data_IF_878932492869
#
_entry.id   IF_878932492869
#
_cell.length_a   1.000
_cell.length_b   1.000
_cell.length_c   1.000
_cell.angle_alpha   90.00
_cell.angle_beta   90.00
_cell.angle_gamma   90.00
#
_symmetry.space_group_name_H-M   'P 1'
#
loop_
_entity.id
_entity.type
_entity.pdbx_description
1 polymer ?
#
# COMPACT_ATOMS: atom_id res chain seq x y z
N UNK A 1 5.21 -17.45 16.20
CA UNK A 1 5.12 -16.02 16.37
C UNK A 1 5.28 -15.04 16.16
N UNK A 2 4.15 -14.16 16.51
CA UNK A 2 3.83 -12.73 15.58
C UNK A 2 5.47 -11.99 16.00
N UNK A 3 5.53 -10.91 15.78
CA UNK A 3 6.38 -9.88 15.49
C UNK A 3 7.25 -9.45 17.14
N UNK A 4 6.03 -9.35 17.39
CA UNK A 4 6.04 -9.19 18.96
C UNK A 4 6.70 -10.10 19.61
N UNK A 5 6.33 -10.97 19.82
CA UNK A 5 6.70 -12.32 20.83
C UNK A 5 8.19 -13.23 19.73
N UNK A 6 8.83 -12.19 18.17
CA UNK A 6 10.31 -12.79 17.80
C UNK A 6 10.72 -11.44 18.56
N UNK A 7 10.76 -10.32 18.84
CA UNK A 7 11.05 -9.40 19.28
C UNK A 7 11.39 -9.29 20.75
N UNK A 8 10.42 -10.07 21.60
CA UNK A 8 10.47 -10.24 23.32
C UNK A 8 11.36 -11.19 23.22
N UNK A 9 11.29 -12.20 22.46
CA UNK A 9 12.65 -13.01 22.83
C UNK A 9 13.82 -12.74 22.69
N UNK A 10 14.16 -11.56 22.44
CA UNK A 10 15.19 -11.04 22.05
C UNK A 10 15.92 -10.40 23.28
N UNK A 11 15.30 -10.51 24.25
CA UNK A 11 14.94 -9.39 25.42
C UNK A 11 14.65 -7.93 25.40
N UNK A 12 14.40 -7.48 24.33
CA UNK A 12 14.04 -6.12 24.01
C UNK A 12 12.98 -5.93 24.75
N UNK A 13 12.60 -5.25 25.64
CA UNK A 13 11.50 -4.97 26.68
C UNK A 13 11.29 -3.47 26.12
N UNK A 14 9.90 -2.86 26.02
CA UNK A 14 9.33 -1.54 25.56
C UNK A 14 9.06 -1.66 24.46
N UNK A 15 8.75 -2.04 23.48
CA UNK A 15 8.44 -1.60 22.00
C UNK A 15 6.98 -0.98 21.89
N UNK A 16 6.87 0.29 22.45
CA UNK A 16 5.88 1.33 21.91
C UNK A 16 5.18 0.97 20.60
N UNK A 17 4.47 -0.06 20.32
CA UNK A 17 3.57 0.07 19.34
C UNK A 17 2.71 0.81 19.02
N UNK A 18 2.91 1.70 18.40
CA UNK A 18 2.14 2.54 17.46
C UNK A 18 1.16 2.51 16.88
N UNK A 19 0.21 1.78 16.56
CA UNK A 19 -0.69 0.97 15.63
C UNK A 19 -2.31 1.57 15.79
N UNK A 20 -2.93 2.13 14.16
CA UNK A 20 -2.10 2.16 13.09
C UNK A 20 -1.55 3.29 12.48
N UNK A 21 -1.85 4.51 13.68
CA UNK A 21 -0.71 5.75 13.23
C UNK A 21 0.87 5.79 13.88
N UNK A 22 1.62 6.07 12.61
CA UNK A 22 3.15 6.67 13.09
C UNK A 22 3.06 6.97 14.62
N UNK A 23 3.99 6.69 15.81
CA UNK A 23 4.30 6.84 17.09
C UNK A 23 4.88 8.53 16.59
N UNK A 24 3.00 9.44 17.44
CA UNK A 24 3.47 10.94 17.44
C UNK A 24 5.26 11.15 18.65
N UNK A 25 6.12 11.99 17.40
CA UNK A 25 7.53 12.29 17.85
C UNK A 25 8.20 11.07 18.60
N UNK A 26 8.13 10.04 17.42
CA UNK A 26 9.39 9.24 17.64
C UNK A 26 10.57 9.39 16.23
N UNK A 27 9.61 9.73 15.41
CA UNK A 27 10.46 9.85 14.33
C UNK A 27 11.12 11.31 13.75
N UNK A 28 12.59 12.00 14.18
CA UNK A 28 13.25 12.81 14.63
C UNK A 28 13.50 12.75 15.87
N UNK A 29 13.50 12.27 16.73
CA UNK A 29 13.74 11.81 18.30
C UNK A 29 15.64 11.50 18.09
N UNK A 30 16.48 11.80 18.39
CA UNK A 30 17.75 11.47 18.81
C UNK A 30 17.76 10.05 19.68
N UNK A 31 16.69 9.53 19.86
CA UNK A 31 17.05 7.93 20.65
C UNK A 31 16.41 7.14 19.75
N UNK A 32 15.93 7.06 18.54
CA UNK A 32 15.42 6.12 17.62
C UNK A 32 16.44 5.64 16.87
N UNK A 33 17.06 4.57 17.16
CA UNK A 33 17.98 3.85 16.62
C UNK A 33 17.45 3.18 15.25
N UNK A 34 16.63 2.45 15.23
CA UNK A 34 15.55 1.56 13.82
C UNK A 34 14.64 1.88 13.89
N UNK A 35 13.99 1.96 12.70
CA UNK A 35 12.52 2.03 12.06
C UNK A 35 11.92 1.06 11.09
N UNK A 36 11.40 0.00 11.90
CA UNK A 36 10.96 -1.29 10.80
C UNK A 36 9.73 -0.92 10.15
N UNK A 37 9.80 -0.54 8.75
CA UNK A 37 8.24 -0.25 8.13
C UNK A 37 8.24 -1.42 7.38
N UNK A 38 6.52 -2.00 7.31
CA UNK A 38 5.82 -2.68 6.22
C UNK A 38 5.49 -1.58 5.05
N UNK A 39 5.62 -2.16 3.96
CA UNK A 39 5.86 -1.77 2.97
C UNK A 39 4.76 -2.37 1.98
N UNK A 40 3.91 -1.86 0.81
CA UNK A 40 3.02 -2.83 0.33
C UNK A 40 3.04 -1.94 -1.22
N UNK A 41 2.64 -2.67 -2.34
CA UNK A 41 2.48 -1.64 -3.71
C UNK A 41 1.06 -0.19 -3.40
N UNK A 42 1.12 1.05 -3.23
CA UNK A 42 0.31 1.41 -3.00
C UNK A 42 -0.98 1.12 -3.78
N UNK A 43 -1.41 0.68 -4.97
CA UNK A 43 -2.44 0.05 -5.38
C UNK A 43 -2.80 -1.00 -4.79
N UNK A 44 -2.45 -1.48 -4.17
CA UNK A 44 -2.53 -3.01 -3.11
C UNK A 44 -3.48 -2.03 -1.84
N UNK A 45 -2.44 -1.27 -1.31
CA UNK A 45 -2.78 -0.82 -0.48
C UNK A 45 -4.06 0.18 -0.49
N UNK A 46 -4.00 0.38 -1.51
CA UNK A 46 -5.42 1.04 -1.59
C UNK A 46 -6.74 -0.05 -1.38
N UNK A 47 -6.55 -0.48 -2.53
CA UNK A 47 -7.82 -1.38 -2.59
C UNK A 47 -8.44 -2.45 -1.65
N UNK A 48 -6.98 -3.10 -0.94
CA UNK A 48 -6.89 -3.62 0.56
C UNK A 48 -7.98 -3.05 1.62
N UNK A 49 -7.25 -1.16 1.78
CA UNK A 49 -7.90 -0.69 2.36
C UNK A 49 -9.57 0.26 2.37
N UNK A 50 -10.02 0.01 1.02
CA UNK A 50 -10.69 -0.01 0.57
C UNK A 50 -11.90 -0.79 1.28
N UNK A 51 -11.54 -1.96 0.68
CA UNK A 51 -12.56 -3.33 1.09
C UNK A 51 -12.32 -3.98 2.55
N UNK A 52 -11.70 -3.04 3.11
CA UNK A 52 -11.46 -3.58 4.83
C UNK A 52 -12.49 -2.30 5.32
N UNK A 53 -12.66 -1.20 4.81
CA UNK A 53 -13.61 -0.23 5.35
C UNK A 53 -14.84 -0.75 4.79
N UNK A 54 -15.09 -1.38 3.44
CA UNK A 54 -16.28 -1.71 2.99
C UNK A 54 -16.98 -3.40 4.01
N UNK A 55 -15.62 -3.84 4.32
CA UNK A 55 -16.36 -5.03 5.33
C UNK A 55 -16.51 -4.74 6.48
N UNK A 56 -15.94 -3.32 7.49
CA UNK A 56 -16.43 -2.79 8.48
C UNK A 56 -17.37 -2.12 7.95
N UNK A 57 -18.18 -1.44 7.16
CA UNK A 57 -19.10 -0.68 7.05
C UNK A 57 -20.41 -1.38 7.07
N UNK A 58 -21.23 -0.90 7.88
CA UNK A 58 -22.87 -1.51 7.62
C UNK A 58 -22.74 -1.17 6.05
N UNK A 59 -24.03 -2.32 5.50
CA UNK A 59 -24.00 -2.40 4.04
C UNK A 59 -25.59 -1.09 3.75
N UNK A 60 -26.99 -1.59 4.75
CA UNK A 60 -28.30 -0.78 4.84
C UNK A 60 -29.08 -1.63 6.14
N UNK A 61 -30.21 -1.21 5.89
CA UNK A 61 -31.21 -1.46 6.86
C UNK A 61 -31.59 -3.16 6.72
N UNK A 62 -31.07 -4.01 5.70
CA UNK A 62 -31.09 -5.27 6.09
C UNK A 62 -29.68 -5.62 6.05
N UNK A 63 -28.84 -4.95 6.99
CA UNK A 63 -27.99 -5.62 7.29
C UNK A 63 -27.85 -6.73 8.80
N UNK A 64 -27.62 -7.91 9.22
CA UNK A 64 -27.53 -8.55 9.60
C UNK A 64 -26.44 -8.73 10.85
N UNK A 65 -25.04 -8.33 10.39
CA UNK A 65 -24.25 -7.95 11.74
C UNK A 65 -24.88 -6.50 12.76
N UNK A 66 -24.32 -7.04 14.18
CA UNK A 66 -24.60 -5.87 14.99
C UNK A 66 -23.54 -4.84 14.72
N UNK A 67 -24.21 -2.98 14.87
CA UNK A 67 -23.42 -2.28 15.41
C UNK A 67 -22.65 -2.01 16.17
N UNK A 68 -21.26 -1.80 16.30
CA UNK A 68 -19.75 -1.93 16.79
C UNK A 68 -18.91 -0.78 16.61
N UNK A 69 -18.48 -0.30 17.42
CA UNK A 69 -17.28 0.53 17.40
C UNK A 69 -15.96 -0.17 17.23
N UNK A 70 -16.03 -2.13 17.97
CA UNK A 70 -15.39 -3.13 17.21
C UNK A 70 -15.49 -4.04 16.60
N UNK A 71 -16.29 -3.52 15.31
CA UNK A 71 -16.31 -4.10 14.22
C UNK A 71 -14.87 -4.82 13.91
N UNK A 72 -13.93 -4.38 13.46
CA UNK A 72 -12.39 -4.59 13.41
C UNK A 72 -12.28 -6.10 14.08
N UNK A 73 -12.72 -6.64 15.37
CA UNK A 73 -12.33 -7.79 16.16
C UNK A 73 -13.10 -9.10 15.37
N UNK A 74 -14.77 -8.72 14.36
CA UNK A 74 -15.01 -9.69 14.06
C UNK A 74 -16.46 -8.96 12.98
N UNK A 75 -15.52 -8.83 11.85
CA UNK A 75 -16.43 -8.06 10.58
C UNK A 75 -17.37 -8.84 9.94
N UNK A 76 -17.34 -10.18 10.28
CA UNK A 76 -18.78 -10.97 9.89
C UNK A 76 -19.55 -10.63 10.57
N UNK A 77 -19.64 -10.85 11.96
CA UNK A 77 -20.87 -10.39 12.77
C UNK A 77 -21.24 -9.03 13.24
N UNK A 78 -20.08 -8.43 13.52
CA UNK A 78 -19.83 -6.90 13.89
C UNK A 78 -20.42 -5.29 12.39
N UNK A 79 -20.53 -4.55 12.21
CA UNK A 79 -20.39 -3.83 11.61
C UNK A 79 -20.13 -2.16 12.65
N UNK A 80 -19.32 -1.06 11.66
CA UNK A 80 -19.07 0.02 12.11
C UNK A 80 -20.69 0.95 12.02
N UNK A 81 -21.01 1.56 12.46
CA UNK A 81 -21.92 2.54 12.21
C UNK A 81 -21.53 4.17 11.71
N UNK A 82 -20.44 4.14 11.30
CA UNK A 82 -20.27 5.24 10.80
C UNK A 82 -20.39 5.87 9.45
N UNK A 83 -21.61 6.44 9.27
CA UNK A 83 -22.06 7.18 8.50
C UNK A 83 -21.39 7.78 7.45
N UNK A 84 -20.73 8.45 7.10
CA UNK A 84 -19.54 8.97 6.54
C UNK A 84 -18.99 7.53 5.65
N UNK A 85 -18.19 7.07 6.00
CA UNK A 85 -17.66 5.63 5.38
C UNK A 85 -19.25 4.78 4.24
N UNK A 86 -20.37 4.85 5.08
CA UNK A 86 -21.37 4.26 4.47
C UNK A 86 -21.30 5.24 3.45
N UNK A 87 -21.27 6.29 3.18
CA UNK A 87 -21.65 7.23 2.16
C UNK A 87 -20.88 7.54 1.21
N UNK A 88 -19.71 7.02 1.03
CA UNK A 88 -18.39 7.66 0.58
C UNK A 88 -18.43 5.67 0.04
N UNK A 89 -18.61 4.21 0.37
CA UNK A 89 -18.02 3.38 0.33
C UNK A 89 -19.50 2.56 -0.73
N UNK A 90 -20.34 2.78 -0.44
CA UNK A 90 -21.64 2.48 -0.57
C UNK A 90 -23.11 3.26 -1.32
N UNK A 91 -22.75 4.17 -0.90
CA UNK A 91 -23.16 5.64 -1.47
C UNK A 91 -22.95 6.13 -2.55
N UNK A 92 -21.53 6.52 -2.69
CA UNK A 92 -21.08 7.15 -3.97
C UNK A 92 -20.32 6.01 -4.58
N UNK A 93 -19.41 4.97 -4.21
CA UNK A 93 -19.13 4.33 -5.29
C UNK A 93 -19.67 2.37 -4.93
N UNK A 94 -20.59 2.17 -4.46
CA UNK A 94 -21.53 1.12 -4.89
C UNK A 94 -21.06 0.02 -4.36
N UNK A 95 -19.98 -0.11 -3.13
CA UNK A 95 -18.90 -0.89 -2.73
C UNK A 95 -18.00 -1.58 -3.75
N UNK A 96 -17.34 -0.26 -4.60
CA UNK A 96 -16.60 -0.70 -5.68
C UNK A 96 -15.72 0.26 -5.95
N UNK A 97 -14.52 -0.67 -5.23
CA UNK A 97 -13.48 0.06 -5.54
C UNK A 97 -12.95 0.99 -6.40
N UNK A 98 -13.06 -0.38 -7.54
CA UNK A 98 -12.89 0.53 -9.04
C UNK A 98 -13.37 2.03 -9.40
N UNK A 99 -14.42 2.23 -8.95
CA UNK A 99 -15.01 3.19 -9.02
C UNK A 99 -14.88 4.23 -8.43
N UNK A 100 -13.88 4.11 -7.35
CA UNK A 100 -13.07 5.50 -6.43
C UNK A 100 -11.96 5.93 -7.22
N UNK A 101 -11.50 4.53 -7.51
CA UNK A 101 -10.02 4.21 -8.35
C UNK A 101 -10.27 5.56 -9.74
N UNK A 102 -11.22 5.11 -10.83
CA UNK A 102 -11.73 5.91 -11.80
C UNK A 102 -11.65 7.31 -11.36
N UNK A 103 -12.71 7.60 -10.41
CA UNK A 103 -12.92 8.73 -10.22
C UNK A 103 -12.08 9.70 -9.93
N UNK A 104 -10.62 9.38 -9.39
CA UNK A 104 -9.22 9.60 -9.27
C UNK A 104 -8.36 10.06 -10.98
N UNK A 105 -9.06 9.69 -11.85
CA UNK A 105 -8.32 10.07 -13.17
C UNK A 105 -7.74 11.41 -14.18
N UNK A 106 -8.91 12.30 -13.25
CA UNK A 106 -8.79 13.36 -13.68
C UNK A 106 -7.25 14.10 -13.58
N UNK A 107 -7.41 14.81 -14.40
CA UNK A 107 -5.81 15.90 -14.60
C UNK A 107 -6.23 16.55 -12.82
N UNK A 108 -4.65 16.80 -12.42
CA UNK A 108 -4.61 17.97 -11.52
C UNK A 108 -5.06 19.17 -11.96
N UNK A 109 -5.65 20.36 -10.85
CA UNK A 109 -6.18 21.74 -11.90
C UNK A 109 -4.40 22.20 -12.64
N UNK A 110 -3.62 22.62 -12.44
CA UNK A 110 -2.63 22.58 -13.31
C UNK A 110 -2.48 22.32 -14.82
N UNK A 111 -2.27 20.89 -15.06
CA UNK A 111 -2.20 20.21 -16.07
C UNK A 111 -4.05 20.39 -16.70
N UNK A 112 -5.06 20.50 -16.07
CA UNK A 112 -6.35 20.23 -17.16
C UNK A 112 -6.47 21.40 -17.25
N UNK A 113 -5.88 22.56 -16.99
CA UNK A 113 -6.05 23.85 -17.81
C UNK A 113 -5.12 24.26 -18.66
N UNK A 114 -3.87 23.46 -18.50
CA UNK A 114 -3.11 24.07 -19.59
C UNK A 114 -3.26 22.62 -20.61
N UNK A 115 -3.13 21.48 -20.57
CA UNK A 115 -3.90 20.41 -21.46
C UNK A 115 -5.36 21.24 -22.11
N UNK A 116 -6.21 21.62 -21.64
CA UNK A 116 -7.46 22.44 -21.93
C UNK A 116 -7.38 23.72 -23.05
N UNK A 117 -6.02 24.18 -22.25
CA UNK A 117 -5.75 25.33 -23.24
C UNK A 117 -4.71 25.04 -24.44
N UNK A 118 -3.57 24.28 -24.27
CA UNK A 118 -3.56 23.53 -25.67
C UNK A 118 -4.21 22.88 -26.80
N UNK A 119 -5.44 22.31 -26.23
CA UNK A 119 -6.53 21.36 -27.14
C UNK A 119 -7.19 22.32 -27.75
N UNK A 120 -7.22 23.73 -27.18
CA UNK A 120 -8.28 25.00 -27.44
C UNK A 120 -7.55 25.44 -28.63
N UNK A 121 -6.76 25.40 -28.56
CA UNK A 121 -5.40 26.35 -29.57
C UNK A 121 -5.76 25.97 -30.94
N UNK A 122 -6.63 25.39 -31.33
CA UNK A 122 -6.84 25.35 -32.72
C UNK A 122 -8.20 25.05 -33.10
N UNK A 123 -8.95 25.12 -32.69
CA UNK A 123 -10.56 25.30 -33.11
C UNK A 123 -11.42 26.01 -32.19
N UNK A 124 -12.42 27.71 -33.06
CA UNK A 124 -12.94 28.84 -33.00
C UNK A 124 -14.03 28.11 -32.00
N UNK A 125 -13.79 29.07 -30.93
CA UNK A 125 -15.52 29.43 -29.97
C UNK A 125 -16.31 29.09 -29.73
N UNK A 126 -16.89 28.12 -30.12
CA UNK A 126 -18.01 26.84 -29.58
C UNK A 126 -17.05 25.96 -28.92
N UNK A 127 -16.35 25.39 -29.10
CA UNK A 127 -15.74 24.23 -28.42
C UNK A 127 -15.40 24.62 -27.02
N UNK A 128 -14.88 25.58 -26.76
CA UNK A 128 -13.90 25.74 -25.81
C UNK A 128 -15.13 26.08 -24.66
N UNK A 129 -16.19 26.43 -24.55
CA UNK A 129 -17.35 26.05 -23.27
C UNK A 129 -17.67 25.16 -22.93
N UNK A 130 -18.05 24.27 -23.73
CA UNK A 130 -17.77 23.05 -23.45
C UNK A 130 -16.51 21.84 -22.91
N UNK A 131 -15.49 22.60 -23.52
CA UNK A 131 -14.45 21.80 -23.49
C UNK A 131 -13.93 22.39 -21.42
N UNK A 132 -14.00 23.60 -21.36
CA UNK A 132 -14.53 23.98 -19.97
C UNK A 132 -15.49 23.32 -19.14
N UNK A 133 -16.41 23.58 -19.27
CA UNK A 133 -17.41 22.59 -18.55
C UNK A 133 -17.16 21.69 -17.91
N UNK A 134 -16.24 20.54 -18.98
CA UNK A 134 -16.05 19.33 -19.30
C UNK A 134 -14.82 18.95 -17.86
N UNK A 135 -13.90 20.22 -17.95
CA UNK A 135 -12.82 19.96 -17.38
C UNK A 135 -13.67 20.73 -15.88
N UNK A 136 -14.19 21.11 -15.55
CA UNK A 136 -14.27 21.88 -14.47
C UNK A 136 -15.31 20.44 -13.48
N UNK A 137 -16.25 19.96 -14.14
CA UNK A 137 -16.69 18.69 -14.24
C UNK A 137 -15.74 17.69 -13.75
N UNK A 138 -14.98 17.49 -14.76
CA UNK A 138 -13.71 16.12 -14.48
C UNK A 138 -13.18 16.65 -13.22
N UNK A 139 -12.18 18.01 -12.72
CA UNK A 139 -11.66 18.37 -12.14
C UNK A 139 -12.55 18.53 -10.18
N UNK A 140 -14.02 18.55 -10.53
CA UNK A 140 -15.18 18.52 -9.54
C UNK A 140 -14.83 16.47 -8.89
N UNK A 141 -15.10 15.76 -9.74
CA UNK A 141 -15.10 14.22 -9.64
C UNK A 141 -13.54 14.04 -8.79
N UNK A 142 -12.51 14.54 -8.99
CA UNK A 142 -11.45 13.79 -8.93
C UNK A 142 -11.46 14.62 -7.58
N UNK A 143 -11.43 15.88 -7.20
CA UNK A 143 -11.33 16.62 -5.84
C UNK A 143 -11.96 15.62 -5.00
N UNK A 144 -13.73 15.37 -5.34
CA UNK A 144 -14.08 14.67 -4.56
C UNK A 144 -13.41 13.27 -4.42
N UNK A 145 -13.09 12.85 -5.40
CA UNK A 145 -12.27 11.39 -5.11
C UNK A 145 -11.37 11.31 -4.46
N UNK A 146 -10.62 11.91 -4.18
CA UNK A 146 -9.27 12.73 -3.54
C UNK A 146 -10.02 12.76 -2.17
N UNK A 147 -10.41 13.54 -1.70
CA UNK A 147 -10.88 14.19 -0.48
C UNK A 147 -11.71 12.64 0.33
N UNK A 148 -12.55 11.71 -0.73
CA UNK A 148 -13.01 10.58 0.05
C UNK A 148 -11.94 9.64 -0.03
N UNK A 149 -10.56 9.70 -0.58
CA UNK A 149 -9.64 8.59 -0.40
C UNK A 149 -8.82 9.24 0.91
N UNK A 150 -8.70 10.89 1.20
CA UNK A 150 -8.51 11.08 2.19
C UNK A 150 -9.29 10.24 3.44
N UNK A 151 -10.33 10.60 3.56
CA UNK A 151 -11.55 10.17 4.60
C UNK A 151 -11.32 9.15 4.80
N UNK A 152 -11.03 8.13 3.75
CA UNK A 152 -11.18 6.66 4.20
C UNK A 152 -9.31 6.36 4.90
N UNK A 153 -8.57 7.34 5.19
CA UNK A 153 -7.76 7.70 5.87
C UNK A 153 -6.69 6.70 6.07
N UNK A 154 -6.29 5.63 5.92
CA UNK A 154 -4.66 4.61 5.75
C UNK A 154 -4.68 4.73 4.25
N UNK A 155 -5.67 4.64 3.61
CA UNK A 155 -5.79 4.72 1.46
C UNK A 155 -5.01 5.94 1.11
N UNK A 156 -5.48 6.99 1.77
CA UNK A 156 -4.55 8.39 1.17
C UNK A 156 -3.66 8.95 1.72
N UNK A 157 -2.84 8.13 2.93
CA UNK A 157 -1.56 8.35 2.97
C UNK A 157 -0.48 7.38 2.12
N UNK A 158 0.24 9.17 1.73
CA UNK A 158 1.76 8.50 1.34
C UNK A 158 2.55 7.79 1.79
N UNK A 159 3.73 7.10 0.88
CA UNK A 159 4.99 6.64 2.07
C UNK A 159 5.48 7.45 2.55
N UNK A 160 6.00 8.74 1.89
CA UNK A 160 6.36 9.64 2.34
C UNK A 160 5.65 10.57 4.35
N UNK A 161 4.87 9.97 4.07
CA UNK A 161 3.76 10.64 5.45
C UNK A 161 3.64 9.43 6.48
N UNK A 162 3.80 7.93 6.07
CA UNK A 162 4.39 7.01 6.66
C UNK A 162 5.14 7.07 7.46
N UNK A 163 6.57 7.17 6.46
CA UNK A 163 7.94 6.94 7.05
C UNK A 163 8.26 8.43 7.72
N UNK A 164 7.65 9.44 7.65
CA UNK A 164 7.43 11.20 8.11
C UNK A 164 8.58 11.91 7.64
N UNK A 165 8.33 11.56 6.20
CA UNK A 165 9.03 12.90 5.06
C UNK A 165 8.11 13.86 5.43
N UNK A 166 6.54 13.64 5.74
CA UNK A 166 5.87 15.02 5.85
C UNK A 166 6.18 15.23 7.20
N UNK A 167 6.59 16.45 7.03
CA UNK A 167 6.71 17.03 8.43
C UNK A 167 4.95 18.13 8.79
N UNK A 168 4.56 17.99 6.96
CA UNK A 168 3.25 18.83 7.29
C UNK A 168 1.66 17.94 7.40
N UNK A 169 1.13 19.04 8.33
CA UNK A 169 0.26 18.17 8.85
C UNK A 169 -1.33 17.25 8.00
N UNK A 170 -1.59 16.35 7.64
CA UNK A 170 -2.41 16.02 6.39
C UNK A 170 -3.32 16.87 6.26
N UNK A 171 -3.49 17.32 5.04
CA UNK A 171 -4.65 18.36 4.26
C UNK A 171 -3.44 19.78 3.98
N UNK A 172 -2.54 20.33 3.95
CA UNK A 172 -2.17 21.08 3.30
C UNK A 172 -1.34 20.57 2.20
N UNK A 173 -1.91 20.64 1.27
CA UNK A 173 -1.98 20.80 -0.41
C UNK A 173 -0.79 21.54 -0.41
N UNK A 174 0.59 21.47 -0.98
CA UNK A 174 1.94 21.77 -0.69
C UNK A 174 1.26 22.96 -2.68
N UNK A 175 2.13 24.28 -2.16
CA UNK A 175 1.93 25.29 -3.18
C UNK A 175 3.15 24.73 -3.77
N UNK A 176 3.92 24.65 -4.98
CA UNK A 176 4.57 23.65 -6.02
C UNK A 176 6.11 24.79 -5.64
N UNK A 177 6.08 25.51 -5.17
CA UNK A 177 7.39 26.37 -4.71
C UNK A 177 8.28 26.26 -3.71
N UNK A 178 7.78 25.14 -3.11
CA UNK A 178 8.61 24.31 -1.50
C UNK A 178 9.36 22.98 -2.00
N UNK A 179 10.13 23.12 -3.05
CA UNK A 179 10.80 21.90 -3.53
C UNK A 179 12.14 21.95 -2.99
N UNK A 180 11.76 21.64 -1.28
CA UNK A 180 12.98 21.36 -0.66
C UNK A 180 13.11 20.08 -0.03
N UNK A 181 12.54 18.88 -0.60
CA UNK A 181 11.94 17.93 0.00
C UNK A 181 13.33 16.60 0.09
N UNK A 182 14.01 17.00 -0.54
CA UNK A 182 15.64 15.88 -0.73
C UNK A 182 15.96 16.16 0.62
N UNK A 183 16.45 16.91 1.40
CA UNK A 183 16.53 17.07 2.92
C UNK A 183 16.01 16.23 3.21
N UNK A 184 14.70 15.62 2.93
CA UNK A 184 13.96 15.42 4.39
C UNK A 184 13.76 13.86 4.14
N UNK A 185 14.23 12.85 2.77
CA UNK A 185 15.00 11.56 2.89
C UNK A 185 16.05 11.46 3.09
N UNK A 186 17.40 12.10 3.58
CA UNK A 186 18.28 12.06 4.03
C UNK A 186 18.15 11.52 5.31
N UNK A 187 17.69 12.02 5.79
CA UNK A 187 17.30 11.76 7.43
C UNK A 187 16.71 10.30 7.99
N UNK A 188 16.30 9.81 7.07
CA UNK A 188 16.12 8.15 7.20
C UNK A 188 16.67 7.19 6.63
N UNK A 189 17.51 7.53 6.10
CA UNK A 189 18.57 6.35 5.19
C UNK A 189 18.54 5.43 6.11
N UNK A 190 19.89 6.04 7.67
CA UNK A 190 20.39 4.77 7.80
C UNK A 190 19.53 4.35 9.16
N UNK A 191 18.38 4.30 9.36
CA UNK A 191 17.42 4.17 10.71
C UNK A 191 16.60 3.67 9.99
N UNK A 192 15.74 3.44 8.51
CA UNK A 192 14.95 2.76 8.19
C UNK A 192 15.23 1.46 7.56
N UNK A 193 14.47 0.27 7.91
CA UNK A 193 14.15 -0.87 7.63
C UNK A 193 12.93 -1.22 6.45
N UNK A 194 13.11 -1.72 5.35
CA UNK A 194 11.94 -1.93 4.76
C UNK A 194 11.16 -3.37 4.96
N UNK A 195 10.27 -3.91 4.91
CA UNK A 195 9.51 -5.04 5.21
C UNK A 195 8.68 -5.34 3.93
N UNK A 196 8.21 -5.52 3.21
CA UNK A 196 8.34 -5.82 1.57
C UNK A 196 6.75 -6.60 1.65
N UNK A 197 5.91 -6.01 1.75
CA UNK A 197 4.54 -6.92 1.59
C UNK A 197 4.19 -7.59 -0.25
N UNK A 198 5.65 -8.37 -1.07
CA UNK A 198 5.18 -8.16 -2.31
C UNK A 198 4.79 -9.69 -2.79
N UNK A 199 4.06 -10.48 -2.95
CA UNK A 199 4.12 -11.78 -3.80
C UNK A 199 5.09 -12.01 -3.91
N UNK A 200 5.43 -13.45 -3.38
CA UNK A 200 6.66 -14.41 -4.41
C UNK A 200 7.70 -14.08 -3.03
N UNK A 201 8.29 -13.25 -2.15
CA UNK A 201 9.07 -12.76 -1.18
C UNK A 201 8.23 -13.59 0.50
N UNK A 202 9.55 -14.15 1.06
CA UNK A 202 9.13 -14.22 2.47
C UNK A 202 9.26 -13.65 3.52
N UNK A 203 7.91 -12.69 4.29
CA UNK A 203 8.20 -11.96 4.97
C UNK A 203 8.49 -11.94 6.22
N UNK A 204 8.88 -13.61 6.81
CA UNK A 204 9.00 -13.78 8.01
C UNK A 204 10.63 -13.64 7.93
N UNK A 205 11.34 -14.17 6.35
CA UNK A 205 12.70 -13.70 6.73
C UNK A 205 12.90 -12.44 6.75
N UNK A 206 12.57 -11.40 5.70
CA UNK A 206 12.97 -10.24 6.10
C UNK A 206 12.64 -9.52 7.07
N UNK A 207 11.53 -10.02 7.90
CA UNK A 207 11.19 -9.50 9.45
C UNK A 207 12.64 -9.47 10.11
N UNK A 208 12.70 -10.75 9.83
CA UNK A 208 13.66 -11.73 10.89
C UNK A 208 14.91 -10.84 11.12
N UNK A 209 15.13 -10.75 9.45
CA UNK A 209 16.43 -10.17 8.79
C UNK A 209 16.63 -8.54 9.31
N UNK A 210 15.18 -8.12 9.49
CA UNK A 210 15.55 -6.68 9.65
C UNK A 210 15.73 -6.82 11.45
N UNK A 211 14.73 -7.07 12.11
CA UNK A 211 15.31 -7.29 13.07
C UNK A 211 16.72 -7.26 14.05
N UNK A 212 17.34 -8.23 13.13
CA UNK A 212 18.71 -8.47 13.76
C UNK A 212 19.19 -7.58 12.84
N UNK A 213 19.83 -6.91 11.95
CA UNK A 213 20.03 -5.79 11.75
C UNK A 213 20.01 -4.72 12.87
N UNK A 214 18.62 -4.37 13.21
CA UNK A 214 18.26 -3.17 13.94
C UNK A 214 19.00 -3.38 15.15
N UNK A 215 18.77 -4.98 16.02
CA UNK A 215 19.44 -5.60 17.72
C UNK A 215 20.90 -5.30 16.82
N UNK A 216 21.33 -5.60 15.77
CA UNK A 216 23.30 -5.47 15.84
C UNK A 216 23.67 -3.85 16.17
N UNK A 217 22.60 -3.17 15.63
CA UNK A 217 22.69 -1.46 15.53
C UNK A 217 22.67 -0.91 16.80
N UNK A 218 21.75 -1.39 17.27
CA UNK A 218 21.68 -0.62 19.01
C UNK A 218 22.44 -1.63 19.99
N UNK A 219 22.50 -2.89 19.77
CA UNK A 219 23.26 -3.83 20.61
C UNK A 219 24.72 -3.66 20.65
N UNK A 220 25.15 -4.04 19.71
CA UNK A 220 26.95 -4.40 18.75
C UNK A 220 26.30 -5.52 18.26
N UNK A 221 27.20 -6.12 17.92
CA UNK A 221 27.69 -7.83 16.95
C UNK A 221 27.48 -9.41 17.99
N UNK A 222 27.90 -8.79 19.27
CA UNK A 222 27.26 -9.73 20.07
C UNK A 222 26.22 -10.45 20.38
N UNK A 223 25.28 -9.98 20.48
CA UNK A 223 23.86 -10.21 20.81
C UNK A 223 23.00 -10.23 19.42
N UNK A 224 23.76 -10.17 18.37
CA UNK A 224 22.79 -10.42 17.17
C UNK A 224 23.34 -11.88 16.41
N UNK A 225 24.59 -12.17 17.08
CA UNK A 225 25.18 -13.36 17.04
C UNK A 225 23.83 -14.59 17.45
N UNK A 226 23.90 -14.29 18.45
CA UNK A 226 22.56 -15.28 19.44
C UNK A 226 21.31 -15.42 18.56
N UNK A 227 20.96 -14.42 17.74
CA UNK A 227 19.69 -14.21 16.75
C UNK A 227 20.41 -15.38 16.16
N UNK A 228 20.86 -15.18 15.51
CA UNK A 228 20.99 -15.87 14.00
C UNK A 228 21.15 -17.35 14.38
N UNK A 229 22.00 -17.78 15.85
CA UNK A 229 21.75 -19.00 15.95
C UNK A 229 20.66 -19.65 16.61
N UNK A 230 19.47 -18.88 17.25
CA UNK A 230 18.82 -19.24 17.81
C UNK A 230 17.68 -19.47 16.29
N UNK A 231 17.86 -18.29 15.51
CA UNK A 231 16.79 -18.36 13.96
C UNK A 231 16.97 -19.98 13.19
N UNK A 232 18.40 -20.42 12.99
CA UNK A 232 18.67 -21.72 13.02
C UNK A 232 18.41 -22.71 13.41
N UNK A 233 18.20 -22.65 14.71
CA UNK A 233 17.74 -23.81 16.04
C UNK A 233 16.42 -24.32 15.99
N UNK A 234 15.46 -22.90 15.21
CA UNK A 234 14.04 -23.15 15.20
C UNK A 234 13.92 -23.86 13.52
N UNK A 235 15.09 -22.91 12.92
CA UNK A 235 14.72 -23.26 11.35
C UNK A 235 14.93 -24.90 11.10
N UNK A 236 16.14 -25.48 12.01
CA UNK A 236 16.66 -26.55 11.62
C UNK A 236 15.95 -27.36 12.40
N UNK A 237 15.35 -27.32 13.63
CA UNK A 237 15.50 -28.10 14.82
C UNK A 237 13.95 -28.37 14.66
N UNK A 238 13.42 -28.24 13.85
CA UNK A 238 12.13 -28.51 13.41
C UNK A 238 11.94 -29.63 12.17
N UNK A 239 13.46 -30.14 11.81
CA UNK A 239 13.70 -31.21 10.71
C UNK A 239 13.73 -32.73 11.66
N UNK A 240 13.84 -32.71 12.88
CA UNK A 240 13.70 -33.92 13.89
C UNK A 240 12.27 -34.59 13.87
N UNK A 241 11.19 -34.05 13.48
CA UNK A 241 10.17 -34.28 13.20
C UNK A 241 9.56 -35.06 11.48
N UNK A 242 10.50 -35.81 11.04
CA UNK A 242 10.44 -35.86 9.94
C UNK A 242 9.12 -36.75 9.39
N UNK A 243 8.34 -36.72 10.10
CA UNK A 243 6.59 -37.34 9.44
C UNK A 243 5.73 -36.21 9.15
N UNK A 244 6.02 -35.36 9.46
CA UNK A 244 4.57 -34.57 8.68
C UNK A 244 5.17 -33.28 7.58
N UNK A 245 6.60 -34.03 6.88
CA UNK A 245 6.89 -32.44 6.04
C UNK A 245 7.02 -32.74 4.60
N UNK A 246 5.83 -33.23 4.36
CA UNK A 246 5.20 -33.54 2.36
C UNK A 246 4.31 -32.38 2.44
N UNK A 247 3.92 -31.52 3.81
CA UNK A 247 2.43 -30.73 3.61
C UNK A 247 2.50 -29.48 3.88
N UNK A 248 3.79 -28.74 4.67
CA UNK A 248 3.84 -28.10 5.29
C UNK A 248 5.21 -26.89 4.80
N UNK A 249 5.76 -27.08 3.77
CA UNK A 249 6.50 -25.91 3.18
C UNK A 249 5.60 -24.85 2.77
N UNK A 250 4.30 -24.52 3.58
CA UNK A 250 3.81 -23.27 3.30
C UNK A 250 4.53 -22.26 4.20
N UNK A 251 5.55 -22.01 3.37
CA UNK A 251 6.20 -20.58 3.24
C UNK A 251 5.31 -19.47 3.48
N UNK A 252 5.23 -18.95 4.44
CA UNK A 252 4.19 -17.55 4.69
C UNK A 252 4.38 -16.43 3.32
N UNK A 253 4.56 -17.26 2.02
CA UNK A 253 4.01 -16.64 0.83
C UNK A 253 2.57 -15.68 1.50
N UNK A 254 2.71 -14.41 1.15
CA UNK A 254 1.54 -13.69 1.71
C UNK A 254 0.25 -14.00 0.61
N UNK A 255 -0.23 -15.32 0.97
CA UNK A 255 -1.31 -16.07 -0.17
C UNK A 255 -2.34 -16.27 0.62
N UNK A 256 -3.41 -15.11 0.84
CA UNK A 256 -5.11 -14.92 1.39
C UNK A 256 -5.72 -16.71 0.94
N UNK A 257 -4.93 -17.30 0.01
CA UNK A 257 -5.50 -18.64 -0.78
C UNK A 257 -5.94 -19.47 0.35
N UNK A 258 -5.40 -19.11 2.34
CA UNK A 258 -5.87 -19.92 3.16
C UNK A 258 -7.32 -19.87 3.52
N UNK A 259 -7.99 -18.66 3.13
CA UNK A 259 -9.11 -18.23 3.40
C UNK A 259 -10.29 -18.49 2.73
N UNK A 260 -10.10 -18.86 1.66
CA UNK A 260 -11.05 -19.17 0.34
C UNK A 260 -10.92 -20.65 0.58
N UNK A 261 -10.16 -21.53 1.58
CA UNK A 261 -10.55 -23.08 2.10
C UNK A 261 -11.64 -22.97 2.94
N UNK A 262 -12.09 -22.17 3.46
CA UNK A 262 -13.02 -22.11 4.57
C UNK A 262 -14.16 -21.56 4.79
N UNK A 263 -14.77 -20.90 3.78
CA UNK A 263 -15.76 -19.76 3.95
C UNK A 263 -16.30 -21.00 2.27
N UNK A 264 -17.61 -21.81 2.24
CA UNK A 264 -18.12 -22.62 1.18
C UNK A 264 -18.21 -21.88 -0.51
N UNK A 265 -17.30 -22.09 -1.01
CA UNK A 265 -17.84 -21.93 -2.47
C UNK A 265 -18.81 -21.02 -2.93
N UNK A 266 -19.13 -19.87 -2.44
CA UNK A 266 -20.13 -19.18 -2.91
C UNK A 266 -19.93 -17.50 -2.77
N UNK A 267 -18.94 -17.41 -2.28
CA UNK A 267 -18.41 -15.59 -2.35
C UNK A 267 -17.54 -15.72 -3.56
N UNK A 268 -17.93 -15.10 -4.82
CA UNK A 268 -17.39 -14.73 -5.75
C UNK A 268 -16.14 -13.72 -5.34
N UNK A 269 -15.12 -14.25 -5.60
CA UNK A 269 -13.74 -13.38 -5.35
C UNK A 269 -14.08 -11.41 -5.56
N UNK A 270 -13.46 -11.31 -4.67
CA UNK A 270 -14.01 -9.82 -4.98
C UNK A 270 -12.82 -9.22 -6.60
N UNK A 271 -14.27 -8.79 -7.21
CA UNK A 271 -13.49 -8.55 -8.43
C UNK A 271 -12.21 -7.22 -8.55
N UNK A 272 -10.85 -7.98 -9.04
CA UNK A 272 -10.14 -7.02 -8.80
C UNK A 272 -10.46 -5.49 -9.77
N UNK A 273 -9.60 -4.20 -9.03
CA UNK A 273 -9.67 -3.37 -9.75
C UNK A 273 -9.41 -3.08 -11.14
N UNK A 274 -10.14 -2.42 -11.72
CA UNK A 274 -10.58 -2.17 -13.59
C UNK A 274 -8.83 -1.78 -13.46
N UNK A 275 -8.40 -1.87 -15.20
CA UNK A 275 -6.70 -1.49 -15.33
C UNK A 275 -6.92 -0.34 -15.54
N UNK A 276 -8.14 0.89 -15.26
CA UNK A 276 -8.51 2.01 -15.15
C UNK A 276 -7.96 2.70 -14.15
N UNK A 277 -8.81 2.04 -13.60
CA UNK A 277 -8.83 2.28 -11.98
C UNK A 277 -6.95 2.08 -11.49
N UNK A 278 -6.12 0.64 -11.59
CA UNK A 278 -5.01 0.41 -11.37
C UNK A 278 -3.86 1.79 -11.88
N UNK A 279 -4.49 2.26 -12.89
CA UNK A 279 -3.65 3.31 -13.55
C UNK A 279 -3.77 4.56 -12.84
N UNK A 280 -5.02 5.13 -12.23
CA UNK A 280 -5.20 6.09 -11.59
C UNK A 280 -5.06 6.55 -10.53
N UNK A 281 -5.05 5.13 -9.75
CA UNK A 281 -4.35 4.96 -8.53
C UNK A 281 -2.83 5.08 -8.53
N UNK A 282 -2.11 4.72 -9.86
CA UNK A 282 -0.42 4.47 -9.71
C UNK A 282 -0.38 5.89 -10.08
N UNK A 283 -0.99 6.63 -10.97
CA UNK A 283 -0.73 8.12 -10.94
C UNK A 283 -0.59 8.83 -9.60
N UNK A 284 -1.59 8.49 -8.85
CA UNK A 284 -1.63 9.67 -7.88
C UNK A 284 -1.06 8.93 -6.81
N UNK A 285 -0.71 7.87 -6.58
CA UNK A 285 0.51 7.70 -5.93
C UNK A 285 2.45 7.47 -6.57
N UNK A 286 2.19 8.46 -7.88
CA UNK A 286 3.56 8.29 -8.68
C UNK A 286 4.80 8.66 -7.62
N UNK A 287 4.56 9.46 -6.78
CA UNK A 287 5.93 10.09 -5.86
C UNK A 287 6.29 8.81 -4.66
N UNK A 288 4.97 8.30 -4.53
CA UNK A 288 5.03 6.96 -3.56
C UNK A 288 6.12 5.99 -4.03
N UNK A 289 6.17 5.67 -5.51
CA UNK A 289 6.50 4.71 -6.59
C UNK A 289 8.24 5.36 -6.33
N UNK A 290 8.54 6.74 -6.25
CA UNK A 290 9.64 7.52 -6.32
C UNK A 290 10.62 7.28 -5.03
N UNK A 291 9.94 7.27 -4.23
CA UNK A 291 10.33 6.77 -2.70
C UNK A 291 10.54 5.38 -2.49
N UNK A 292 9.73 4.72 -3.23
CA UNK A 292 10.09 3.18 -3.22
C UNK A 292 11.35 2.71 -4.25
N UNK A 293 11.62 3.35 -4.84
CA UNK A 293 12.90 2.96 -6.20
C UNK A 293 13.71 3.86 -5.12
N UNK A 294 13.90 4.56 -4.51
CA UNK A 294 15.16 5.09 -3.57
C UNK A 294 14.98 4.82 -2.60
N UNK A 295 14.40 4.20 -1.67
CA UNK A 295 14.38 2.77 -0.26
C UNK A 295 14.87 2.11 -1.08
N UNK A 296 14.68 0.98 -1.70
CA UNK A 296 15.27 -0.44 -2.29
C UNK A 296 17.02 -0.20 -2.55
N UNK A 297 17.27 1.26 -3.01
CA UNK A 297 18.38 1.66 -3.30
C UNK A 297 19.43 1.55 -1.96
N UNK A 298 18.37 2.24 -0.90
CA UNK A 298 19.77 2.94 0.46
C UNK A 298 19.16 2.41 1.48
N UNK A 299 17.62 1.81 2.00
CA UNK A 299 17.22 1.68 3.14
C UNK A 299 17.19 0.00 3.39
N UNK A 300 17.08 -0.93 2.14
CA UNK A 300 17.27 -2.50 2.42
C UNK A 300 18.58 -2.80 3.10
N UNK A 301 18.70 -3.52 4.61
CA UNK A 301 19.39 -3.99 5.34
C UNK A 301 19.68 -5.67 5.55
N UNK A 302 20.26 -5.78 6.27
CA UNK A 302 20.49 -7.21 7.02
C UNK A 302 20.80 -8.45 5.62
N UNK A 303 20.87 -9.41 6.33
CA UNK A 303 21.35 -10.94 5.32
C UNK A 303 20.27 -11.22 4.22
N UNK A 304 18.97 -10.53 4.44
CA UNK A 304 17.99 -10.35 3.09
C UNK A 304 17.66 -9.05 2.59
N UNK A 305 19.03 -8.40 2.55
CA UNK A 305 19.00 -6.99 1.95
C UNK A 305 18.41 -7.07 0.30
N UNK A 306 19.09 -8.16 -0.68
CA UNK A 306 18.58 -8.09 -1.66
C UNK A 306 17.33 -8.95 -1.95
N UNK A 307 16.58 -9.42 -1.62
CA UNK A 307 15.24 -9.97 -1.25
C UNK A 307 14.10 -8.57 -1.15
N UNK A 308 14.83 -7.82 0.12
CA UNK A 308 13.72 -6.89 0.23
C UNK A 308 13.99 -5.54 -1.53
N UNK A 309 15.12 -5.22 -1.34
CA UNK A 309 15.42 -4.59 -2.50
C UNK A 309 14.68 -5.14 -4.02
N UNK A 310 14.57 -6.92 -4.47
CA UNK A 310 14.40 -7.02 -5.49
C UNK A 310 12.49 -6.74 -5.09
N UNK A 311 11.89 -7.12 -3.92
CA UNK A 311 10.77 -6.89 -3.62
C UNK A 311 9.96 -5.31 -4.03
N UNK A 312 10.85 -4.39 -3.33
CA UNK A 312 10.47 -2.55 -4.00
C UNK A 312 10.71 -2.40 -5.38
N UNK A 313 11.80 -2.86 -5.83
CA UNK A 313 11.96 -2.91 -7.38
C UNK A 313 11.05 -3.44 -7.97
N UNK A 314 10.21 -4.99 -8.12
CA UNK A 314 9.24 -5.68 -8.70
C UNK A 314 7.99 -4.33 -8.21
N UNK A 315 7.49 -4.01 -7.06
CA UNK A 315 6.42 -3.25 -7.13
C UNK A 315 6.68 -1.79 -8.25
N UNK A 316 8.47 -1.23 -8.37
CA UNK A 316 8.16 -0.14 -8.95
C UNK A 316 8.05 -0.87 -10.21
N UNK A 317 8.61 -1.46 -10.88
CA UNK A 317 8.66 -1.66 -12.23
C UNK A 317 7.06 -2.52 -12.63
N UNK A 318 6.60 -3.00 -12.17
CA UNK A 318 5.10 -3.49 -12.04
C UNK A 318 4.12 -2.19 -12.28
N UNK A 319 4.82 -1.13 -11.83
CA UNK A 319 3.57 -0.20 -11.86
C UNK A 319 4.60 1.28 -12.54
N UNK A 320 5.05 0.85 -13.26
CA UNK A 320 6.33 2.05 -13.94
C UNK A 320 5.50 2.44 -15.78
N UNK A 321 4.91 1.46 -16.04
CA UNK A 321 3.86 1.90 -17.38
C UNK A 321 2.97 2.37 -16.66
N UNK A 322 2.39 3.21 -15.88
CA UNK A 322 0.83 3.66 -15.57
C UNK A 322 1.27 5.47 -14.74
N UNK A 323 2.85 5.36 -14.60
CA UNK A 323 3.23 6.68 -13.97
C UNK A 323 4.55 7.30 -14.62
N UNK A 324 5.08 6.58 -15.65
CA UNK A 324 6.14 7.06 -16.31
C UNK A 324 5.45 8.32 -17.15
N UNK A 325 5.73 9.41 -16.44
CA UNK A 325 5.43 10.79 -17.39
C UNK A 325 6.03 11.08 -18.85
N UNK A 326 7.54 10.04 -19.05
CA UNK A 326 7.71 10.19 -20.40
C UNK A 326 6.64 9.45 -21.46
N UNK A 327 6.25 9.28 -21.05
CA UNK A 327 4.65 8.88 -21.82
C UNK A 327 3.94 9.56 -22.27
N UNK A 328 3.35 10.65 -21.86
CA UNK A 328 2.68 11.66 -21.99
C UNK A 328 1.64 10.61 -22.16
N UNK A 329 0.99 9.78 -21.80
CA UNK A 329 -0.61 8.80 -22.89
C UNK A 329 -1.40 9.13 -21.60
N UNK A 330 -2.75 9.42 -21.97
CA UNK A 330 -3.64 8.83 -20.89
C UNK A 330 -3.95 7.71 -20.49
N UNK A 331 -4.59 7.30 -19.44
CA UNK A 331 -4.84 6.07 -18.81
C UNK A 331 -6.01 5.65 -19.63
N UNK A 332 -6.75 5.86 -20.08
CA UNK A 332 -7.58 5.56 -21.36
C UNK A 332 -6.78 4.88 -22.38
N UNK A 333 -5.81 5.63 -23.08
CA UNK A 333 -5.01 5.08 -23.74
C UNK A 333 -4.01 3.83 -23.09
N UNK A 334 -3.73 3.96 -22.35
CA UNK A 334 -2.75 2.81 -21.73
C UNK A 334 -3.97 1.63 -21.66
N UNK A 335 -4.92 1.95 -21.09
CA UNK A 335 -5.63 0.47 -21.05
C UNK A 335 -6.33 0.02 -22.67
N UNK A 336 -6.55 1.00 -23.45
CA UNK A 336 -7.23 0.61 -25.27
C UNK A 336 -6.08 -0.46 -25.74
N UNK A 337 -4.72 0.18 -25.52
CA UNK A 337 -3.63 -0.43 -26.25
C UNK A 337 -3.65 -2.01 -25.75
N UNK A 338 -3.73 -2.12 -23.78
CA UNK A 338 -3.69 -3.55 -23.80
C UNK A 338 -4.82 -4.67 -23.88
N UNK A 339 -5.96 -3.56 -24.58
CA UNK A 339 -7.01 -4.67 -24.98
C UNK A 339 -6.74 -4.86 -26.45
N UNK A 340 -6.90 -3.90 -27.08
CA UNK A 340 -6.44 -3.63 -28.58
C UNK A 340 -5.13 -5.15 -29.37
N UNK A 341 -4.51 -4.75 -28.25
CA UNK A 341 -3.06 -5.82 -28.52
C UNK A 341 -3.16 -7.65 -28.21
N UNK A 342 -4.24 -8.06 -28.60
CA UNK A 342 -4.82 -9.63 -28.62
C UNK A 342 -3.22 -10.25 -29.00
N UNK A 343 -3.46 -11.30 -27.84
CA UNK A 343 -2.82 -12.71 -27.70
C UNK A 343 -1.21 -12.80 -28.76
N UNK A 344 -0.30 -12.08 -28.43
CA UNK A 344 1.39 -13.06 -28.17
C UNK A 344 1.89 -12.23 -27.38
N UNK A 345 1.79 -11.77 -26.02
CA UNK A 345 2.47 -12.20 -24.96
C UNK A 345 2.41 -13.44 -24.48
N UNK A 346 3.46 -13.77 -24.43
CA UNK A 346 3.83 -15.31 -23.31
C UNK A 346 3.11 -14.86 -22.12
N UNK A 347 1.90 -15.25 -21.72
CA UNK A 347 1.02 -14.54 -20.66
C UNK A 347 2.48 -15.28 -19.19
N UNK A 348 2.54 -13.80 -18.70
CA UNK A 348 3.13 -14.07 -17.33
C UNK A 348 1.69 -14.44 -16.64
N UNK A 349 1.17 -15.41 -16.06
CA UNK A 349 -0.14 -15.04 -15.09
C UNK A 349 -0.73 -14.62 -14.82
N UNK A 350 -1.18 -13.49 -14.36
CA UNK A 350 -1.43 -12.40 -13.79
C UNK A 350 -2.29 -13.21 -12.68
N UNK A 351 -1.64 -12.95 -11.56
CA UNK A 351 -1.33 -14.11 -10.18
C UNK A 351 -3.08 -13.36 -9.75
N UNK A 352 -3.46 -13.99 -9.43
CA UNK A 352 -4.76 -13.68 -8.45
C UNK A 352 -4.77 -12.61 -7.20
N UNK A 353 -5.30 -11.73 -7.34
CA UNK A 353 -5.04 -10.26 -6.12
C UNK A 353 -5.62 -11.23 -5.35
N UNK A 354 -5.04 -11.02 -4.00
CA UNK A 354 -5.35 -11.94 -2.62
C UNK A 354 -5.54 -10.95 -1.57
N UNK A 355 -6.18 -10.34 -1.07
CA UNK A 355 -6.92 -9.60 0.03
C UNK A 355 -6.56 -9.92 1.39
N UNK A 356 -5.48 -9.39 1.77
CA UNK A 356 -5.26 -9.77 3.12
C UNK A 356 -5.27 -8.78 4.39
N UNK A 357 -6.30 -8.97 5.24
CA UNK A 357 -6.44 -8.43 6.76
C UNK A 357 -5.43 -8.34 7.75
N UNK A 358 -4.75 -7.01 8.12
CA UNK A 358 -3.68 -7.35 9.18
C UNK A 358 -2.64 -6.22 8.70
N UNK A 359 -2.32 -5.50 8.71
CA UNK A 359 -0.92 -4.80 8.90
C UNK A 359 -0.70 -4.99 9.94
N UNK A 360 0.85 -5.25 10.15
CA UNK A 360 0.99 -5.01 12.22
C UNK A 360 2.79 -3.97 11.82
N UNK A 361 2.60 -3.25 12.42
CA UNK A 361 3.60 -1.93 12.43
C UNK A 361 4.35 -1.72 13.88
N UNK A 362 5.99 -1.41 13.74
CA UNK A 362 6.52 -1.57 15.54
C UNK A 362 7.14 -0.02 14.93
#
# INVERSE_FOLDING_TARGET
GGIRERIRSLGVVGLPACHPRPCPGLVGKSRVEAVLVALRDPVDRFESNFRWKASLSCRDDNETRSRSRAAYRDPSRLCSPNQRWKEIIYGRYGGNPSKLAEGMCGAPPARASAEALAAAGITAGRNMRTAVVTAEAAFANWTTAVQDLIRLGHAGRTVASWVGLDSSPPGTYFDDDDVESAEGIALLDDRLVPIVLEPGYDLLAQTDAAIEWAVRKIKGSKLAANFTSQHDFVANGTSSSKRAATKTSNIARHSYKSYEGRVGRSASSPEPLSELGVCCVARYFEEDYRVLEELAHRSCRGWRANECRNSLLEIVRRRRIYWDRASGRSCEDITMERRGGGSRSTGVPVRGFETMDSLFFL
#
